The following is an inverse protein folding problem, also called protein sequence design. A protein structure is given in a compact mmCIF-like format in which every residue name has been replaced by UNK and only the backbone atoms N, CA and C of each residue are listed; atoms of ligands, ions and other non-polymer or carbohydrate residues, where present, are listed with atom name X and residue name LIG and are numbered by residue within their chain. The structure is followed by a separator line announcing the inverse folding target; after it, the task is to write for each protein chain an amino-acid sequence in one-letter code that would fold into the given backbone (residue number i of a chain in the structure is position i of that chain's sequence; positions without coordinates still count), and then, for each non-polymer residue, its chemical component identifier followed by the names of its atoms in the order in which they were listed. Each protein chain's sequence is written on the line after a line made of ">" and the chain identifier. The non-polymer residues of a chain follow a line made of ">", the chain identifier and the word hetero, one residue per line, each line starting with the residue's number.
data_IF_635277073556
#
_entry.id   IF_635277073556
#
_cell.length_a   1.000
_cell.length_b   1.000
_cell.length_c   1.000
_cell.angle_alpha   90.00
_cell.angle_beta   90.00
_cell.angle_gamma   90.00
#
_symmetry.space_group_name_H-M   'P 1'
#
loop_
_entity.id
_entity.type
_entity.pdbx_description
1 polymer ?
#
# COMPACT_ATOMS: atom_id res chain seq x y z
N UNK A 1 1.28 5.68 -41.66
CA UNK A 1 2.17 5.42 -40.71
C UNK A 1 2.47 6.06 -39.71
N UNK A 2 1.74 7.43 -39.64
CA UNK A 2 1.60 8.53 -38.02
C UNK A 2 0.30 8.52 -37.17
N UNK A 3 -0.42 7.48 -37.79
CA UNK A 3 -1.83 7.38 -36.97
C UNK A 3 -1.71 6.13 -36.31
N UNK A 4 -0.71 5.34 -36.75
CA UNK A 4 -0.34 4.01 -35.97
C UNK A 4 0.31 4.31 -34.56
N UNK A 5 1.21 5.12 -34.50
CA UNK A 5 2.10 5.40 -33.62
C UNK A 5 1.14 6.35 -32.17
N UNK A 6 -0.06 6.82 -32.98
CA UNK A 6 -0.97 7.39 -31.73
C UNK A 6 -2.13 6.73 -31.11
N UNK A 7 -2.12 5.26 -31.72
CA UNK A 7 -3.24 4.26 -31.24
C UNK A 7 -2.49 3.61 -30.33
N UNK A 8 -1.04 3.48 -30.34
CA UNK A 8 -0.17 2.32 -30.11
C UNK A 8 0.60 2.95 -28.35
N UNK A 9 -0.59 3.87 -28.13
CA UNK A 9 -0.39 4.57 -26.13
C UNK A 9 -1.59 4.91 -25.79
N UNK A 10 -2.18 4.10 -26.60
CA UNK A 10 -3.77 4.14 -25.38
C UNK A 10 -3.36 2.54 -24.56
N UNK A 11 -2.44 2.79 -24.02
CA UNK A 11 -2.94 2.03 -22.59
C UNK A 11 -4.12 1.90 -22.08
N UNK A 12 -4.74 0.66 -21.77
CA UNK A 12 -6.32 0.96 -21.84
C UNK A 12 -6.52 1.84 -20.02
N UNK A 13 -6.55 3.02 -20.30
CA UNK A 13 -6.43 4.10 -18.67
C UNK A 13 -7.73 3.31 -17.98
N UNK A 14 -7.54 2.47 -17.21
CA UNK A 14 -9.20 2.00 -16.54
C UNK A 14 -9.15 2.91 -15.15
N UNK A 15 -10.16 3.89 -15.76
CA UNK A 15 -11.12 5.50 -15.23
C UNK A 15 -11.44 5.12 -13.83
N UNK A 16 -11.69 3.39 -13.57
CA UNK A 16 -12.52 2.82 -12.44
C UNK A 16 -11.54 3.07 -11.66
N UNK A 17 -10.20 2.45 -11.84
CA UNK A 17 -8.67 2.45 -10.94
C UNK A 17 -8.51 3.39 -10.58
N UNK A 18 -8.45 4.59 -11.33
CA UNK A 18 -7.85 5.90 -11.12
C UNK A 18 -8.52 6.19 -10.44
N UNK A 19 -9.90 6.25 -10.87
CA UNK A 19 -10.83 7.33 -9.69
C UNK A 19 -11.10 6.76 -8.37
N UNK A 20 -10.82 5.11 -8.01
CA UNK A 20 -10.69 4.59 -7.13
C UNK A 20 -9.83 4.78 -5.96
N UNK A 21 -8.26 4.66 -6.92
CA UNK A 21 -7.32 5.17 -6.40
C UNK A 21 -7.41 7.06 -6.10
N UNK A 22 -8.04 7.94 -6.56
CA UNK A 22 -8.15 9.17 -5.99
C UNK A 22 -9.29 9.31 -5.08
N UNK A 23 -9.89 8.59 -4.76
CA UNK A 23 -10.35 8.63 -3.78
C UNK A 23 -9.95 8.02 -2.42
N UNK A 24 -9.45 6.57 -2.22
CA UNK A 24 -8.71 6.53 -1.41
C UNK A 24 -7.72 7.45 -0.85
N UNK A 25 -6.96 8.64 -1.70
CA UNK A 25 -5.94 9.19 -1.34
C UNK A 25 -6.66 10.41 -0.66
N UNK A 26 -8.14 10.92 -1.40
CA UNK A 26 -8.49 12.19 -0.66
C UNK A 26 -9.32 11.36 0.74
N UNK A 27 -9.83 10.12 0.42
CA UNK A 27 -9.58 9.68 2.06
C UNK A 27 -8.67 9.59 3.34
N UNK A 28 -8.05 9.32 2.64
CA UNK A 28 -6.27 9.41 3.13
C UNK A 28 -6.07 10.75 3.98
N UNK A 29 -6.10 11.95 2.71
CA UNK A 29 -5.91 13.34 3.14
C UNK A 29 -6.69 13.76 4.27
N UNK A 30 -8.16 13.16 4.33
CA UNK A 30 -9.31 14.11 4.90
C UNK A 30 -8.73 13.67 6.13
N UNK A 31 -8.61 12.51 6.53
CA UNK A 31 -8.25 11.70 7.93
C UNK A 31 -7.01 12.26 8.21
N UNK A 32 -6.22 12.77 7.95
CA UNK A 32 -4.83 13.27 8.21
C UNK A 32 -5.36 14.67 8.50
N UNK A 33 -6.06 15.54 7.85
CA UNK A 33 -6.04 16.96 8.05
C UNK A 33 -7.15 17.16 9.26
N UNK A 34 -7.80 16.03 9.33
CA UNK A 34 -8.63 16.21 10.84
C UNK A 34 -8.19 15.75 11.75
N UNK A 35 -7.05 15.10 11.76
CA UNK A 35 -6.15 14.44 12.91
C UNK A 35 -5.55 15.47 13.29
N UNK A 36 -4.89 16.26 12.26
CA UNK A 36 -3.75 17.77 12.59
C UNK A 36 -4.93 18.74 13.10
N UNK A 37 -5.77 18.39 12.42
CA UNK A 37 -6.73 19.41 13.26
C UNK A 37 -7.18 19.98 15.03
N UNK A 38 -7.08 17.98 14.93
CA UNK A 38 -6.98 17.67 16.17
C UNK A 38 -6.18 17.84 17.30
N UNK A 39 -5.18 17.17 16.53
CA UNK A 39 -3.66 17.72 17.29
C UNK A 39 -3.70 19.09 17.36
N UNK A 40 -3.53 20.15 16.79
CA UNK A 40 -3.55 21.81 16.91
C UNK A 40 -5.16 22.36 18.03
N UNK A 41 -5.76 21.31 18.29
CA UNK A 41 -6.50 21.55 19.06
C UNK A 41 -7.87 22.85 18.38
N UNK A 42 -8.11 22.45 17.32
CA UNK A 42 -9.12 23.14 16.41
C UNK A 42 -10.61 22.49 16.45
N UNK A 43 -10.53 21.19 16.86
CA UNK A 43 -11.86 20.08 16.52
C UNK A 43 -11.90 19.48 17.53
N UNK A 44 -12.40 18.96 18.64
CA UNK A 44 -12.87 17.90 19.83
C UNK A 44 -13.86 16.84 19.05
N UNK A 45 -13.15 15.93 18.82
CA UNK A 45 -13.55 14.53 17.75
C UNK A 45 -13.09 13.63 18.46
N UNK A 46 -13.62 12.31 18.69
CA UNK A 46 -12.81 10.95 18.98
C UNK A 46 -12.14 10.13 17.82
N UNK A 47 -10.96 9.94 17.72
CA UNK A 47 -10.21 9.75 16.04
C UNK A 47 -10.44 8.09 16.52
N UNK A 48 -10.35 7.61 17.65
CA UNK A 48 -10.56 6.22 18.19
C UNK A 48 -11.99 5.43 18.32
N UNK A 49 -13.03 6.43 17.55
CA UNK A 49 -14.25 6.47 17.67
C UNK A 49 -14.88 4.95 16.65
N UNK A 50 -15.15 4.17 16.82
CA UNK A 50 -15.92 2.64 15.84
C UNK A 50 -16.12 3.32 14.43
N UNK A 51 -17.18 3.99 14.50
CA UNK A 51 -17.00 4.56 12.61
C UNK A 51 -15.89 5.00 12.08
N UNK A 52 -15.26 5.83 13.12
CA UNK A 52 -14.06 6.66 12.07
C UNK A 52 -12.97 5.67 11.64
N UNK A 53 -12.75 4.45 12.73
CA UNK A 53 -11.90 3.29 12.94
C UNK A 53 -11.91 2.48 11.45
N UNK A 54 -13.61 2.13 11.57
CA UNK A 54 -14.08 0.93 10.45
C UNK A 54 -13.77 1.76 9.19
N UNK A 55 -14.06 3.10 8.79
CA UNK A 55 -13.82 4.08 7.71
C UNK A 55 -12.48 4.16 7.34
N UNK A 56 -11.81 4.47 8.66
CA UNK A 56 -9.89 4.44 8.07
C UNK A 56 -9.58 3.20 7.64
N UNK A 57 -9.68 1.90 8.42
CA UNK A 57 -9.71 0.86 8.10
C UNK A 57 -9.46 -0.27 6.70
N UNK A 58 -11.33 0.90 6.31
CA UNK A 58 -11.33 0.35 4.78
C UNK A 58 -10.72 1.29 3.53
N UNK A 59 -10.58 2.80 3.98
CA UNK A 59 -9.13 3.33 3.13
C UNK A 59 -7.98 2.71 2.96
N UNK A 60 -7.78 2.16 4.16
CA UNK A 60 -6.55 1.83 3.89
C UNK A 60 -6.24 0.39 3.05
N UNK A 61 -7.12 -0.69 3.61
CA UNK A 61 -7.05 -2.28 2.80
C UNK A 61 -7.18 -1.86 1.09
N UNK A 62 -8.39 -0.72 1.12
CA UNK A 62 -8.71 -0.55 -0.44
C UNK A 62 -6.96 0.18 -1.15
N UNK A 63 -6.70 0.99 -0.37
CA UNK A 63 -5.62 1.87 -0.88
C UNK A 63 -4.30 0.52 -0.74
N UNK A 64 -4.37 -0.13 -0.26
CA UNK A 64 -2.87 -0.78 -0.71
C UNK A 64 -3.58 -1.95 -1.71
N UNK A 65 -4.74 -2.79 -1.44
CA UNK A 65 -5.13 -3.61 -3.07
C UNK A 65 -4.79 -2.58 -3.87
N UNK A 66 -5.35 -1.51 -3.87
CA UNK A 66 -4.98 -0.65 -5.49
C UNK A 66 -4.01 -0.55 -5.70
N UNK A 67 -3.15 -0.54 -4.58
CA UNK A 67 -1.25 -1.14 -4.53
C UNK A 67 -0.81 -2.46 -5.61
N UNK A 68 -1.57 -3.17 -5.08
CA UNK A 68 -1.60 -4.58 -5.73
C UNK A 68 -2.06 -4.36 -6.82
N UNK A 69 -3.12 -4.14 -7.22
CA UNK A 69 -3.66 -4.44 -9.07
C UNK A 69 -3.11 -3.64 -9.32
N UNK A 70 -2.27 -2.12 -9.25
CA UNK A 70 -0.99 -1.40 -10.09
C UNK A 70 0.03 -2.26 -9.99
N UNK A 71 0.29 -3.44 -9.70
CA UNK A 71 1.43 -4.26 -9.52
C UNK A 71 1.13 -5.34 -10.76
N UNK A 72 0.13 -6.25 -10.55
CA UNK A 72 -0.77 -6.86 -11.65
C UNK A 72 -0.98 -6.14 -12.98
N UNK A 73 -1.46 -4.80 -12.87
CA UNK A 73 -1.50 -4.51 -14.24
C UNK A 73 0.14 -3.94 -14.86
N UNK A 74 0.58 -3.33 -14.55
CA UNK A 74 1.96 -3.12 -14.77
C UNK A 74 3.20 -4.05 -15.55
N UNK A 75 3.45 -3.86 -16.89
CA UNK A 75 4.16 -3.96 -17.82
C UNK A 75 5.37 -4.34 -17.17
N UNK A 76 6.19 -3.51 -16.03
CA UNK A 76 7.29 -3.57 -15.78
C UNK A 76 7.45 -5.25 -15.13
N UNK A 77 8.73 -5.63 -15.60
CA UNK A 77 9.73 -6.35 -14.54
C UNK A 77 10.56 -6.27 -13.35
N UNK A 78 10.30 -7.15 -12.07
CA UNK A 78 10.88 -6.55 -11.50
C UNK A 78 11.77 -5.73 -10.52
N UNK A 79 12.83 -5.70 -11.85
CA UNK A 79 13.72 -4.43 -11.50
C UNK A 79 13.51 -3.17 -11.81
N UNK A 80 12.52 -3.08 -12.39
CA UNK A 80 11.42 -1.78 -12.35
C UNK A 80 10.63 -1.49 -11.69
N UNK A 81 9.91 -2.81 -10.55
CA UNK A 81 9.32 -2.74 -9.68
C UNK A 81 10.21 -2.81 -8.00
N UNK A 82 11.16 -2.84 -8.06
CA UNK A 82 12.19 -2.59 -7.40
C UNK A 82 12.43 -1.14 -7.52
N UNK A 83 13.05 -0.37 -8.46
CA UNK A 83 13.06 0.97 -8.19
C UNK A 83 12.03 1.60 -8.23
N UNK A 84 10.88 1.10 -8.60
CA UNK A 84 9.74 1.98 -8.12
C UNK A 84 9.64 1.79 -6.30
N UNK A 85 10.13 0.65 -5.57
CA UNK A 85 9.70 0.39 -4.69
C UNK A 85 10.83 1.02 -3.59
N UNK A 86 11.73 1.39 -4.40
CA UNK A 86 12.93 2.19 -3.14
C UNK A 86 12.68 3.67 -3.71
N UNK A 87 12.04 4.48 -4.76
CA UNK A 87 11.67 5.86 -4.89
C UNK A 87 10.46 5.99 -3.89
N UNK A 88 9.43 5.14 -3.74
CA UNK A 88 8.43 5.23 -2.49
C UNK A 88 9.27 5.09 -1.41
N UNK A 89 10.14 4.12 -0.91
CA UNK A 89 10.77 4.12 0.04
C UNK A 89 11.26 5.61 0.68
N UNK A 90 12.44 5.77 -0.50
CA UNK A 90 12.71 7.24 -0.02
C UNK A 90 11.91 8.33 0.26
N UNK A 91 10.49 8.73 -0.56
CA UNK A 91 9.81 9.68 0.13
C UNK A 91 8.98 8.90 1.29
N UNK A 92 9.02 8.35 1.98
CA UNK A 92 8.96 7.62 3.06
C UNK A 92 10.33 8.00 4.68
N UNK A 93 11.29 7.75 4.07
CA UNK A 93 12.41 8.82 4.60
C UNK A 93 12.63 9.98 4.86
N UNK A 94 12.16 10.63 3.65
CA UNK A 94 11.95 12.20 3.74
C UNK A 94 10.59 12.61 4.57
N UNK A 95 9.53 11.87 4.62
CA UNK A 95 8.80 12.12 5.10
C UNK A 95 8.90 11.83 7.30
N UNK A 96 9.61 10.91 7.76
CA UNK A 96 10.22 10.46 8.82
C UNK A 96 11.41 11.70 9.46
N UNK A 97 12.07 12.06 8.36
CA UNK A 97 12.95 12.82 8.93
C UNK A 97 12.24 14.19 8.88
N UNK A 98 11.42 14.55 8.00
CA UNK A 98 10.34 16.00 8.16
C UNK A 98 9.32 15.83 9.72
N UNK A 99 8.93 14.43 9.74
CA UNK A 99 7.96 14.45 11.25
C UNK A 99 9.47 14.42 11.89
N UNK A 100 9.98 14.18 12.06
CA UNK A 100 11.29 13.59 13.39
C UNK A 100 11.95 15.19 13.93
N UNK A 101 11.85 16.22 12.51
CA UNK A 101 11.69 17.57 13.15
C UNK A 101 10.55 18.42 14.13
N UNK A 102 9.81 18.15 13.58
CA UNK A 102 8.32 18.46 14.65
C UNK A 102 8.01 17.57 15.79
N UNK A 103 8.00 16.50 15.77
CA UNK A 103 7.45 15.77 16.70
C UNK A 103 8.63 14.51 17.12
N UNK A 104 9.82 14.53 17.36
CA UNK A 104 11.01 13.94 17.86
C UNK A 104 10.39 12.65 18.41
N UNK A 105 9.68 12.13 18.91
CA UNK A 105 9.42 10.84 20.32
C UNK A 105 8.27 9.99 19.08
N UNK A 106 7.45 10.91 18.53
CA UNK A 106 6.43 10.03 17.63
C UNK A 106 6.78 10.14 16.23
N UNK A 107 7.45 10.51 15.77
CA UNK A 107 8.11 10.40 14.28
C UNK A 107 7.51 9.40 13.76
N UNK A 108 7.26 9.31 12.25
CA UNK A 108 6.72 8.25 11.28
C UNK A 108 8.01 7.26 11.18
N UNK A 109 8.23 6.26 11.81
CA UNK A 109 9.24 5.13 12.19
C UNK A 109 8.62 4.42 10.79
N UNK A 110 7.74 3.68 10.65
CA UNK A 110 7.82 2.53 9.46
C UNK A 110 5.91 3.31 8.58
N UNK A 111 5.84 3.90 8.38
CA UNK A 111 4.60 4.74 7.74
C UNK A 111 4.31 3.75 6.38
N UNK A 112 3.14 4.04 5.80
CA UNK A 112 2.70 3.71 4.62
C UNK A 112 2.91 3.99 3.55
N UNK A 113 4.35 4.56 3.21
CA UNK A 113 5.14 4.82 2.03
C UNK A 113 7.02 3.55 2.50
N UNK A 114 6.72 3.73 3.53
CA UNK A 114 8.21 2.67 3.60
C UNK A 114 7.39 1.09 3.43
N UNK A 115 6.36 0.98 4.02
CA UNK A 115 5.77 -0.88 3.80
C UNK A 115 5.53 -0.60 2.25
N UNK A 116 4.83 0.50 1.55
CA UNK A 116 4.53 0.12 -0.20
C UNK A 116 5.78 0.04 -0.77
N UNK A 117 6.84 1.10 -0.22
CA UNK A 117 8.43 1.05 -0.68
C UNK A 117 8.81 -0.65 -0.75
N UNK A 118 8.51 -1.51 0.09
CA UNK A 118 8.46 -2.66 0.42
C UNK A 118 7.93 -3.71 -0.58
N UNK A 119 6.46 -3.46 0.02
CA UNK A 119 5.85 -4.26 -0.46
C UNK A 119 5.45 -4.72 -2.05
N UNK A 120 5.77 -3.45 -2.55
CA UNK A 120 5.85 -3.51 -4.09
C UNK A 120 6.69 -4.28 -4.69
N UNK A 121 7.71 -5.05 -4.87
CA UNK A 121 8.92 -5.61 -5.21
C UNK A 121 8.50 -6.86 -4.75
N UNK A 122 7.99 -7.26 -3.29
CA UNK A 122 7.43 -8.12 -3.04
C UNK A 122 6.74 -8.97 -3.48
N UNK A 123 5.34 -8.00 -4.17
CA UNK A 123 4.29 -8.72 -4.22
C UNK A 123 4.50 -8.92 -5.79
N UNK A 124 5.64 -8.17 -6.86
CA UNK A 124 5.72 -8.59 -7.83
C UNK A 124 6.25 -10.08 -8.24
N UNK A 125 6.95 -10.82 -6.79
CA UNK A 125 7.59 -11.99 -6.96
C UNK A 125 6.42 -12.91 -7.50
N UNK A 126 4.91 -12.41 -6.95
CA UNK A 126 4.00 -13.20 -7.47
C UNK A 126 3.37 -13.39 -7.96
N UNK A 127 3.84 -12.15 -9.50
CA UNK A 127 2.94 -11.97 -10.68
C UNK A 127 2.52 -13.37 -11.25
N UNK A 128 1.22 -13.88 -11.55
CA UNK A 128 1.03 -14.72 -12.26
C UNK A 128 1.12 -16.16 -11.65
N UNK A 129 1.18 -16.27 -10.20
CA UNK A 129 1.35 -17.33 -9.53
C UNK A 129 -0.03 -16.75 -8.34
N UNK A 130 -1.01 -16.77 -8.61
CA UNK A 130 -2.37 -16.63 -7.81
C UNK A 130 -2.64 -17.14 -6.11
N UNK A 131 -2.27 -18.57 -6.41
CA UNK A 131 -2.13 -19.22 -5.23
C UNK A 131 -1.00 -19.42 -4.40
N UNK A 132 0.01 -18.89 -4.66
CA UNK A 132 1.07 -18.50 -3.68
C UNK A 132 0.64 -16.85 -3.33
N UNK A 133 0.52 -16.49 -4.13
CA UNK A 133 0.11 -15.06 -3.39
C UNK A 133 -0.64 -14.88 -2.51
N UNK A 134 -2.37 -16.52 -2.55
CA UNK A 134 -3.05 -16.26 -2.03
C UNK A 134 -2.28 -16.63 -0.15
N UNK A 135 -1.34 -17.90 -0.67
CA UNK A 135 -1.17 -18.69 0.49
C UNK A 135 -0.35 -17.44 1.80
N UNK A 136 1.00 -16.54 0.28
CA UNK A 136 1.28 -15.86 1.09
C UNK A 136 0.61 -14.98 2.08
N UNK A 137 -0.33 -14.04 1.84
CA UNK A 137 -1.65 -13.42 2.32
C UNK A 137 -1.94 -13.78 3.62
N UNK A 138 -2.22 -14.92 3.19
CA UNK A 138 -2.79 -16.10 4.70
C UNK A 138 -1.62 -16.19 5.58
N UNK A 139 -0.85 -16.47 4.92
CA UNK A 139 0.51 -16.32 6.33
C UNK A 139 0.53 -15.50 6.65
N UNK A 140 0.67 -13.83 6.31
CA UNK A 140 1.05 -12.68 6.25
C UNK A 140 -0.47 -12.65 7.66
N UNK A 141 -1.28 -12.53 6.85
CA UNK A 141 -2.52 -12.25 8.13
C UNK A 141 -2.06 -13.19 9.53
N UNK A 142 -1.73 -14.65 9.58
CA UNK A 142 -1.35 -15.59 10.35
C UNK A 142 -0.33 -14.65 11.62
N UNK A 143 0.73 -14.36 10.77
CA UNK A 143 1.71 -14.45 11.58
C UNK A 143 1.78 -12.57 12.24
N UNK A 144 0.89 -12.25 11.81
CA UNK A 144 0.55 -10.79 12.28
C UNK A 144 -0.49 -11.07 13.66
N UNK A 145 -1.22 -12.00 13.33
CA UNK A 145 -2.27 -12.26 14.68
C UNK A 145 -1.51 -12.98 15.49
N UNK A 146 -0.24 -13.62 15.27
CA UNK A 146 0.44 -14.45 16.45
C UNK A 146 1.08 -13.23 17.04
N UNK A 147 2.08 -12.40 16.29
CA UNK A 147 2.63 -11.12 16.54
C UNK A 147 2.30 -10.39 17.68
N UNK A 148 1.18 -10.02 17.71
CA UNK A 148 0.02 -9.49 18.80
C UNK A 148 0.02 -9.71 20.26
N UNK A 149 0.66 -10.95 20.09
CA UNK A 149 0.96 -11.65 21.36
C UNK A 149 1.97 -11.58 22.26
N UNK A 150 2.77 -11.21 21.57
CA UNK A 150 4.43 -11.17 21.86
C UNK A 150 4.82 -9.27 22.07
N UNK A 151 5.36 -9.19 23.48
CA UNK A 151 6.30 -8.23 23.09
C UNK A 151 7.70 -8.21 22.66
N UNK A 152 8.96 -7.89 22.10
CA UNK A 152 10.31 -8.02 22.26
C UNK A 152 11.15 -6.83 22.57
N UNK A 153 12.44 -6.99 23.50
CA UNK A 153 13.18 -5.72 23.72
C UNK A 153 13.69 -5.44 22.82
N UNK A 154 13.59 -5.82 21.41
CA UNK A 154 14.58 -4.98 20.26
C UNK A 154 13.55 -4.50 19.41
N UNK A 155 14.03 -2.90 19.44
CA UNK A 155 13.47 -2.20 19.66
C UNK A 155 13.30 -2.09 17.99
N UNK A 156 14.30 -2.61 16.83
CA UNK A 156 14.33 -2.81 15.76
C UNK A 156 13.60 -3.27 14.46
N UNK A 157 12.31 -4.55 15.20
CA UNK A 157 11.62 -5.02 14.84
C UNK A 157 10.59 -4.52 15.01
N UNK A 158 9.82 -3.48 14.79
CA UNK A 158 9.14 -2.77 14.60
C UNK A 158 8.86 -2.68 13.23
N UNK A 159 9.34 -2.89 11.71
CA UNK A 159 9.26 -3.29 10.30
C UNK A 159 8.29 -4.62 9.97
N UNK A 160 8.65 -5.22 11.15
CA UNK A 160 7.51 -6.81 10.99
C UNK A 160 6.07 -6.79 11.73
N UNK A 161 6.01 -6.05 12.83
CA UNK A 161 5.37 -5.97 13.40
C UNK A 161 5.24 -6.37 15.08
N UNK A 162 6.67 -6.38 15.51
CA UNK A 162 6.84 -7.03 16.96
C UNK A 162 7.72 -5.64 17.75
N UNK A 163 6.74 -5.01 18.93
CA UNK A 163 6.92 -4.12 19.36
C UNK A 163 7.56 -4.05 20.31
N UNK A 164 8.19 -3.28 20.55
CA UNK A 164 8.85 -3.01 22.09
C UNK A 164 8.11 -2.20 23.47
N UNK A 165 8.05 -2.14 24.25
CA UNK A 165 7.03 -1.79 25.65
C UNK A 165 7.60 0.09 25.24
N UNK A 166 6.57 0.74 24.86
CA UNK A 166 6.75 2.50 24.95
C UNK A 166 6.82 2.91 23.12
N UNK A 167 6.77 1.44 22.16
CA UNK A 167 6.76 1.83 21.39
C UNK A 167 5.37 3.13 20.85
N UNK A 168 6.04 4.20 19.76
CA UNK A 168 5.00 4.95 19.00
C UNK A 168 5.33 5.66 18.40
N UNK A 169 4.39 5.82 17.57
CA UNK A 169 4.61 6.30 15.58
C UNK A 169 3.40 7.14 15.47
N UNK A 170 3.75 7.94 14.06
CA UNK A 170 2.38 8.85 13.79
C UNK A 170 1.73 7.97 12.81
N UNK A 171 2.74 7.71 12.13
CA UNK A 171 1.95 6.53 11.53
C UNK A 171 2.99 5.35 11.50
N UNK A 172 1.56 4.19 10.99
CA UNK A 172 2.73 2.68 11.61
C UNK A 172 1.82 1.50 10.39
N UNK A 173 2.51 0.85 9.76
CA UNK A 173 2.14 0.08 8.99
C UNK A 173 3.21 -1.65 8.50
N UNK A 174 3.27 -2.28 9.61
CA UNK A 174 3.87 -3.11 9.56
C UNK A 174 4.05 -4.39 8.76
N UNK A 175 4.60 -4.74 8.31
CA UNK A 175 4.99 -5.63 6.95
C UNK A 175 3.76 -7.11 7.37
N UNK A 176 3.36 -7.33 8.47
CA UNK A 176 2.51 -8.20 8.87
C UNK A 176 1.48 -7.65 9.94
N UNK A 177 0.26 -7.78 9.51
CA UNK A 177 -0.62 -8.15 8.57
C UNK A 177 -0.98 -7.86 7.39
N UNK A 178 -0.14 -6.44 7.14
CA UNK A 178 -0.52 -5.69 5.57
C UNK A 178 -0.36 -6.18 4.50
N UNK A 179 0.45 -6.33 4.53
CA UNK A 179 1.23 -7.74 3.36
C UNK A 179 0.21 -8.24 2.35
N UNK A 180 -0.77 -8.73 3.17
CA UNK A 180 -2.08 -9.10 2.75
C UNK A 180 -2.83 -8.82 1.67
N UNK A 181 -2.89 -7.25 1.88
CA UNK A 181 -3.78 -6.30 1.13
C UNK A 181 -3.61 -6.51 -0.32
N UNK A 182 -2.19 -5.69 0.00
CA UNK A 182 -2.13 -5.88 -1.82
C UNK A 182 -1.57 -7.04 -2.63
N UNK A 183 -1.32 -8.28 -1.54
CA UNK A 183 -1.19 -9.56 -2.40
C UNK A 183 -2.87 -9.84 -2.68
N UNK A 184 -3.49 -9.69 -2.05
CA UNK A 184 -5.19 -9.88 -2.47
C UNK A 184 -5.07 -8.82 -3.71
N UNK A 185 -5.06 -7.79 -3.52
CA UNK A 185 -5.32 -6.60 -4.48
C UNK A 185 -4.09 -7.30 -6.00
N UNK A 186 -2.93 -7.98 -5.76
CA UNK A 186 -2.33 -8.55 -7.07
C UNK A 186 -3.16 -9.43 -8.28
N UNK A 187 -4.30 -10.30 -6.84
CA UNK A 187 -4.60 -11.43 -7.22
C UNK A 187 -5.64 -11.28 -8.13
N UNK A 188 -6.67 -10.23 -7.52
CA UNK A 188 -8.34 -9.87 -8.01
C UNK A 188 -7.26 -8.64 -9.39
N UNK A 189 -6.46 -8.24 -8.92
CA UNK A 189 -5.89 -8.04 -10.98
C UNK A 189 -5.67 -8.50 -11.98
N UNK A 190 -5.44 -9.62 -11.47
CA UNK A 190 -4.98 -10.64 -12.06
C UNK A 190 -6.21 -11.86 -13.00
N UNK A 191 -7.22 -11.82 -12.35
CA UNK A 191 -8.82 -12.10 -12.37
C UNK A 191 -9.01 -11.66 -13.19
N UNK A 192 -9.48 -9.90 -12.76
CA UNK A 192 -10.61 -9.39 -12.93
C UNK A 192 -10.13 -8.65 -14.26
N UNK A 193 -8.66 -8.28 -14.80
CA UNK A 193 -8.23 -7.79 -15.63
C UNK A 193 -7.58 -8.55 -16.23
N UNK A 194 -6.49 -9.84 -15.85
CA UNK A 194 -6.02 -10.20 -17.13
C UNK A 194 -6.10 -10.84 -18.18
N UNK A 195 -7.44 -11.11 -18.52
CA UNK A 195 -8.26 -11.18 -19.81
C UNK A 195 -8.45 -10.46 -20.70
N UNK A 196 -8.20 -8.88 -19.95
CA UNK A 196 -8.63 -7.85 -20.86
C UNK A 196 -6.87 -7.39 -21.71
N UNK A 197 -6.46 -8.74 -21.87
CA UNK A 197 -5.37 -8.25 -22.81
C UNK A 197 -6.06 -7.76 -23.88
N UNK A 198 -5.17 -6.48 -24.40
CA UNK A 198 -5.91 -6.33 -25.76
C UNK A 198 -5.61 -6.94 -26.58
N UNK A 199 -6.89 -7.09 -27.73
CA UNK A 199 -7.41 -8.25 -28.85
C UNK A 199 -6.55 -7.86 -29.57
N UNK A 200 -5.35 -7.09 -29.99
CA UNK A 200 -4.82 -6.25 -31.07
C UNK A 200 -4.09 -7.31 -31.81
N UNK A 201 -3.60 -8.12 -31.05
CA UNK A 201 -2.18 -9.05 -31.89
C UNK A 201 -2.73 -10.29 -32.04
N UNK A 202 -4.18 -10.65 -32.99
CA UNK A 202 -4.79 -11.33 -33.44
C UNK A 202 -5.71 -10.92 -34.97
N UNK A 203 -5.04 -10.13 -35.33
CA UNK A 203 -5.20 -9.50 -36.53
C UNK A 203 -4.28 -10.23 -37.59
N UNK A 204 -4.40 -11.31 -38.32
CA UNK A 204 -3.39 -11.84 -39.31
C UNK A 204 -3.31 -11.14 -40.08
N UNK A 205 -2.36 -10.28 -40.78
CA UNK A 205 -2.33 -9.58 -42.14
C UNK A 205 -1.37 -10.58 -42.79
#
# INVERSE_FOLDING_TARGET
>A
MFVRLLYSQMTVRLSEIDALRGIAVLGMILFHAAFDMKLLGVLDFEPYGWPLIIFVRIVQFVFLGLAGISVALSSRKLGGQMKRGAWIFSCGMLVSLGTWIVFPEDFVKFGVLHFIGIAVPVVALFKGRPLAAMGAAVISFMVGEYFLGFSVETEWLFPLGLLAPGFSSLDYFPIFPWLAAPLIGLVLGEYVYGARRPVLERIPG
#
